data_IF_622687435062
#
_entry.id   IF_622687435062
#
_cell.length_a   1.000
_cell.length_b   1.000
_cell.length_c   1.000
_cell.angle_alpha   90.00
_cell.angle_beta   90.00
_cell.angle_gamma   90.00
#
_symmetry.space_group_name_H-M   'P 1'
#
loop_
_entity.id
_entity.type
_entity.pdbx_description
1 polymer ?
#
# COMPACT_ATOMS: atom_id res chain seq x y z
N UNK A 1 12.65 -6.46 3.11
CA UNK A 1 11.00 -6.70 3.34
C UNK A 1 10.94 -6.76 5.02
N UNK A 2 10.65 -5.63 5.50
CA UNK A 2 9.51 -5.76 7.39
C UNK A 2 8.83 -6.39 7.13
N UNK A 3 8.01 -6.92 8.28
CA UNK A 3 7.13 -7.97 8.62
C UNK A 3 5.90 -7.09 8.17
N UNK A 4 5.60 -5.80 8.65
CA UNK A 4 4.61 -5.07 8.51
C UNK A 4 4.60 -4.96 6.96
N UNK A 5 5.17 -4.95 6.13
CA UNK A 5 5.30 -4.79 4.46
C UNK A 5 4.63 -5.65 4.23
N UNK A 6 5.06 -7.17 4.78
CA UNK A 6 4.44 -8.46 4.26
C UNK A 6 2.73 -8.47 4.72
N UNK A 7 2.74 -8.16 5.85
CA UNK A 7 1.08 -8.16 6.51
C UNK A 7 0.38 -7.23 5.44
N UNK A 8 0.99 -6.14 5.21
CA UNK A 8 0.22 -5.19 4.56
C UNK A 8 -0.04 -5.42 2.82
N UNK A 9 1.26 -6.38 2.77
CA UNK A 9 0.65 -6.73 0.88
C UNK A 9 -0.40 -7.87 1.29
N UNK A 10 -0.44 -8.89 2.27
CA UNK A 10 -1.34 -9.53 2.26
C UNK A 10 -2.95 -9.30 1.79
N UNK A 11 -3.18 -8.37 2.81
CA UNK A 11 -4.28 -7.35 3.16
C UNK A 11 -4.71 -7.18 2.33
N UNK A 12 -3.67 -6.04 1.23
CA UNK A 12 -3.86 -5.52 -0.25
C UNK A 12 -4.24 -6.53 -1.23
N UNK A 13 -3.79 -7.82 -1.68
CA UNK A 13 -3.80 -8.86 -2.14
C UNK A 13 -5.42 -9.54 -1.89
N UNK A 14 -5.48 -9.69 -0.40
CA UNK A 14 -7.07 -9.83 -0.46
C UNK A 14 -8.03 -9.01 -0.71
N UNK A 15 -8.22 -7.48 -0.36
CA UNK A 15 -8.75 -6.33 -0.86
C UNK A 15 -8.90 -6.59 -2.37
N UNK A 16 -7.68 -7.06 -3.24
CA UNK A 16 -8.09 -6.89 -4.74
C UNK A 16 -8.72 -7.75 -4.98
N UNK A 17 -8.66 -9.09 -4.22
CA UNK A 17 -9.54 -10.41 -4.67
C UNK A 17 -10.94 -10.00 -4.36
N UNK A 18 -11.27 -9.25 -3.64
CA UNK A 18 -12.36 -8.68 -3.04
C UNK A 18 -13.49 -7.83 -3.49
N UNK A 19 -12.43 -7.38 -4.40
CA UNK A 19 -13.35 -5.45 -5.30
C UNK A 19 -13.00 -4.83 -4.07
N UNK A 20 -12.14 -4.87 -2.73
CA UNK A 20 -12.64 -3.54 -1.68
C UNK A 20 -11.20 -2.88 -1.42
N UNK A 21 -10.16 -2.72 -2.40
CA UNK A 21 -8.75 -1.96 -2.40
C UNK A 21 -9.36 -0.76 -2.36
N UNK A 22 -10.22 0.07 -3.40
CA UNK A 22 -10.26 1.46 -3.58
C UNK A 22 -10.60 2.22 -2.57
N UNK A 23 -9.61 3.38 -2.29
CA UNK A 23 -10.22 4.04 -0.48
C UNK A 23 -9.45 3.27 0.40
N UNK A 24 -9.26 2.64 0.68
CA UNK A 24 -8.27 2.01 1.92
C UNK A 24 -6.70 2.55 1.70
N UNK A 25 -6.58 2.96 2.92
CA UNK A 25 -5.06 3.37 3.35
C UNK A 25 -4.30 2.21 3.98
N UNK A 26 -3.25 1.76 3.12
CA UNK A 26 -1.80 0.55 4.09
C UNK A 26 -1.13 1.58 4.36
N UNK A 27 -0.56 0.92 5.31
CA UNK A 27 1.01 1.16 6.47
C UNK A 27 0.02 2.92 6.91
N UNK A 28 -0.64 3.30 7.17
CA UNK A 28 -1.05 4.29 7.58
C UNK A 28 -0.16 5.06 9.00
N UNK A 29 0.99 5.94 9.20
CA UNK A 29 1.64 5.94 10.33
C UNK A 29 0.98 6.18 11.50
N UNK A 30 -0.49 6.68 11.93
CA UNK A 30 -1.17 6.53 12.92
C UNK A 30 -1.78 5.68 12.85
N UNK A 31 -2.06 4.52 12.75
CA UNK A 31 -2.42 3.03 12.99
C UNK A 31 -0.89 2.22 13.39
N UNK A 32 -0.09 2.94 13.68
CA UNK A 32 1.39 2.18 13.62
C UNK A 32 2.38 2.68 14.65
N UNK A 33 2.18 3.97 15.04
CA UNK A 33 3.01 4.88 15.89
C UNK A 33 3.20 4.49 17.23
N UNK A 34 1.92 4.17 18.10
CA UNK A 34 2.36 3.51 19.17
C UNK A 34 3.08 2.17 19.45
N UNK A 35 3.31 1.40 18.43
CA UNK A 35 4.13 0.03 18.38
C UNK A 35 5.07 0.17 17.58
N UNK A 36 5.31 1.26 16.71
CA UNK A 36 6.70 1.39 15.69
C UNK A 36 7.27 2.65 15.64
N UNK A 37 8.83 2.65 15.50
CA UNK A 37 8.74 4.25 15.74
C UNK A 37 8.59 4.43 14.33
N UNK A 38 8.54 5.89 13.82
CA UNK A 38 8.56 6.46 12.41
C UNK A 38 9.42 5.79 11.56
N UNK A 39 10.82 5.74 11.71
CA UNK A 39 11.96 5.52 10.47
C UNK A 39 11.09 3.67 10.17
N UNK A 40 11.20 2.97 11.37
CA UNK A 40 10.59 1.46 11.24
C UNK A 40 9.52 1.56 10.12
N UNK A 41 8.53 2.56 10.10
CA UNK A 41 7.56 2.47 9.83
C UNK A 41 7.48 2.83 8.04
N UNK A 42 8.30 4.00 8.22
CA UNK A 42 9.07 4.76 6.90
C UNK A 42 9.24 3.24 5.60
N UNK A 43 10.48 2.88 6.28
CA UNK A 43 11.06 1.39 6.01
C UNK A 43 9.95 0.19 5.78
N UNK A 44 9.21 0.35 6.21
CA UNK A 44 8.10 -0.73 5.94
C UNK A 44 7.62 -0.21 4.65
N UNK A 45 7.26 1.33 4.61
CA UNK A 45 6.15 1.65 3.63
C UNK A 45 6.87 1.48 2.43
N UNK A 46 8.34 1.94 2.48
CA UNK A 46 9.06 1.88 0.74
C UNK A 46 9.17 -0.01 0.47
N UNK A 47 9.50 -0.69 1.09
CA UNK A 47 9.32 -1.88 1.27
C UNK A 47 7.85 -2.75 0.61
N UNK A 48 6.94 -2.07 0.69
CA UNK A 48 5.67 -2.28 0.72
C UNK A 48 5.37 -1.83 -0.78
N UNK A 49 6.18 -0.37 -0.94
CA UNK A 49 5.72 0.38 -2.22
C UNK A 49 6.22 -0.42 -3.08
N UNK A 50 7.42 -1.33 -2.82
CA UNK A 50 8.19 -1.72 -4.34
C UNK A 50 7.20 -3.42 -4.54
N UNK A 51 6.76 -3.85 -3.42
CA UNK A 51 6.58 -4.83 -3.12
C UNK A 51 4.59 -5.00 -4.11
N UNK A 52 4.33 -3.88 -3.91
CA UNK A 52 2.77 -3.80 -4.16
C UNK A 52 2.58 -3.80 -5.53
N UNK A 53 3.88 -3.04 -5.71
CA UNK A 53 3.83 -2.35 -7.57
C UNK A 53 4.48 -3.57 -8.39
N UNK A 54 5.21 -4.55 -7.71
CA UNK A 54 5.50 -5.68 -8.32
C UNK A 54 4.23 -6.64 -8.62
N UNK A 55 3.67 -6.62 -7.52
CA UNK A 55 2.52 -7.75 -7.63
C UNK A 55 1.39 -7.24 -8.42
N UNK A 56 1.27 -5.60 -8.57
CA UNK A 56 0.28 -5.03 -10.04
C UNK A 56 0.57 -5.03 -10.62
N UNK A 57 1.71 -5.12 -10.83
CA UNK A 57 2.28 -5.01 -12.29
C UNK A 57 2.72 -6.12 -12.87
N UNK A 58 2.78 -6.89 -12.55
CA UNK A 58 2.89 -8.47 -12.88
C UNK A 58 1.24 -9.71 -13.04
N UNK A 59 0.06 -8.77 -12.54
CA UNK A 59 -1.00 -8.99 -12.60
C UNK A 59 -1.64 -8.25 -13.12
N UNK A 60 -1.42 -7.30 -14.28
CA UNK A 60 -1.78 -6.40 -15.07
C UNK A 60 -3.00 -5.52 -14.44
N UNK A 61 -3.05 -5.28 -13.49
CA UNK A 61 -3.68 -4.38 -12.76
C UNK A 61 -4.02 -2.98 -13.62
N UNK A 62 -4.65 -2.07 -13.57
CA UNK A 62 -4.48 -0.74 -13.68
C UNK A 62 -4.18 0.79 -12.52
N UNK A 63 -4.12 -0.14 -11.80
CA UNK A 63 -2.80 0.46 -10.50
C UNK A 63 -1.68 1.03 -10.30
N UNK A 64 -1.15 1.39 -9.67
CA UNK A 64 -0.10 2.14 -8.70
C UNK A 64 0.00 2.39 -7.54
N UNK A 65 0.50 1.54 -6.51
CA UNK A 65 0.35 1.91 -4.95
C UNK A 65 1.21 2.91 -4.99
N UNK A 66 1.33 4.30 -4.49
CA UNK A 66 1.96 5.29 -3.90
C UNK A 66 1.96 5.89 -2.79
N UNK A 67 2.77 6.52 -1.94
CA UNK A 67 2.63 7.13 -0.96
C UNK A 67 2.01 8.62 -1.18
N UNK A 68 1.18 8.67 0.09
CA UNK A 68 0.14 9.69 0.27
C UNK A 68 -0.11 10.31 1.68
N UNK A 69 0.81 11.51 2.18
CA UNK A 69 0.07 12.02 3.59
C UNK A 69 0.75 10.82 4.63
N UNK A 70 1.85 10.04 4.61
CA UNK A 70 2.05 9.17 5.10
C UNK A 70 1.37 7.83 5.35
N UNK A 71 0.62 7.41 4.18
CA UNK A 71 -0.08 5.95 4.09
C UNK A 71 0.59 5.67 3.11
N UNK A 72 -0.16 4.81 2.55
CA UNK A 72 0.11 4.04 0.84
C UNK A 72 -1.54 3.96 0.15
N UNK A 73 -1.59 4.61 -0.95
CA UNK A 73 -2.90 4.30 -1.61
C UNK A 73 -2.94 4.23 -3.08
N UNK A 74 -4.21 3.26 -3.50
CA UNK A 74 -4.00 2.72 -4.68
C UNK A 74 -4.41 4.11 -5.46
N UNK A 75 -3.55 4.46 -6.44
CA UNK A 75 -3.81 5.40 -7.86
C UNK A 75 -3.82 4.41 -8.98
N UNK A 76 -4.69 5.38 -9.89
CA UNK A 76 -4.37 4.87 -11.54
C UNK A 76 -3.47 5.10 -11.68
N UNK A 77 -3.12 3.76 -12.50
CA UNK A 77 -1.62 3.73 -13.09
C UNK A 77 -1.27 5.15 -14.30
N UNK A 78 -2.42 5.83 -15.45
CA UNK A 78 -2.42 6.35 -15.97
C UNK A 78 -2.13 8.02 -16.13
N UNK A 79 -3.21 7.71 -14.87
CA UNK A 79 -3.32 9.67 -14.89
C UNK A 79 -2.16 9.59 -13.26
N UNK A 80 -2.19 8.87 -12.51
CA UNK A 80 -1.78 9.21 -11.23
C UNK A 80 -2.89 9.65 -9.97
N UNK A 81 -4.15 9.57 -10.04
CA UNK A 81 -5.01 10.04 -9.40
C UNK A 81 -5.05 8.94 -8.33
N UNK A 82 -5.18 9.29 -6.97
CA UNK A 82 -5.94 8.51 -5.85
C UNK A 82 -6.99 8.25 -6.56
N UNK A 83 -7.32 6.60 -6.34
CA UNK A 83 -8.81 5.80 -6.92
C UNK A 83 -9.16 6.17 -5.24
N UNK A 84 -10.77 7.03 -5.31
CA UNK A 84 -11.42 7.43 -3.92
C UNK A 84 -12.88 6.48 -4.24
N UNK A 85 -13.25 5.70 -3.02
CA UNK A 85 -14.60 4.93 -2.67
C UNK A 85 -15.07 5.73 -2.94
#
# INVERSE_FOLDING_TARGET
MHHLACDELEMLIEDLKSNSAVGNNYLDTWDYEDDYSHNEIDKARDDFLEAANDYLSKNNYPYIMREVCENARLCDKDTGEILRG
#
